data_IF_673328164332
#
_entry.id   IF_673328164332
#
_cell.length_a   1.000
_cell.length_b   1.000
_cell.length_c   1.000
_cell.angle_alpha   90.00
_cell.angle_beta   90.00
_cell.angle_gamma   90.00
#
_symmetry.space_group_name_H-M   'P 1'
#
loop_
_entity.id
_entity.type
_entity.pdbx_description
1 polymer ?
#
# COMPACT_ATOMS: atom_id res chain seq x y z
N UNK A 1 3.80 5.81 -4.80
CA UNK A 1 4.57 5.18 -6.05
C UNK A 1 4.54 3.46 -6.17
N UNK A 2 4.29 3.10 -7.71
CA UNK A 2 3.97 1.59 -7.73
C UNK A 2 5.78 0.75 -7.86
N UNK A 3 5.71 0.06 -7.10
CA UNK A 3 6.93 -0.83 -7.39
C UNK A 3 6.18 -2.02 -7.46
N UNK A 4 5.72 -2.10 -9.16
CA UNK A 4 5.42 -3.52 -9.39
C UNK A 4 4.60 -3.23 -10.93
N UNK A 5 4.54 -3.79 -11.81
CA UNK A 5 4.04 -3.90 -13.28
C UNK A 5 3.64 -5.68 -13.56
N UNK A 6 2.23 -5.28 -13.95
CA UNK A 6 0.97 -6.36 -14.42
C UNK A 6 1.56 -6.50 -15.54
N UNK A 7 1.31 -7.73 -16.60
CA UNK A 7 1.63 -7.76 -17.96
C UNK A 7 0.48 -9.13 -18.13
N UNK A 8 -1.17 -8.99 -18.59
CA UNK A 8 -2.21 -9.73 -19.05
C UNK A 8 -1.82 -10.08 -20.49
N UNK A 9 -2.50 -11.18 -20.84
CA UNK A 9 -2.89 -11.63 -22.03
C UNK A 9 -3.96 -11.23 -22.65
N UNK A 10 -4.35 -10.60 -23.88
CA UNK A 10 -5.84 -10.25 -24.04
C UNK A 10 -6.57 -11.13 -24.20
N UNK A 11 -6.14 -12.43 -25.02
CA UNK A 11 -6.87 -13.40 -24.88
C UNK A 11 -6.43 -14.67 -23.60
N UNK A 12 -5.84 -14.73 -22.91
CA UNK A 12 -5.81 -15.44 -21.84
C UNK A 12 -6.56 -15.28 -20.47
N UNK A 13 -6.38 -15.97 -19.68
CA UNK A 13 -6.78 -16.14 -18.29
C UNK A 13 -5.43 -16.05 -17.50
N UNK A 14 -4.04 -15.57 -18.08
CA UNK A 14 -2.59 -15.86 -17.04
C UNK A 14 -1.93 -14.24 -17.63
N UNK A 15 -1.65 -13.59 -15.95
CA UNK A 15 -0.84 -12.81 -16.08
C UNK A 15 0.67 -12.93 -15.33
N UNK A 16 1.34 -12.04 -15.84
CA UNK A 16 3.03 -11.98 -15.21
C UNK A 16 2.95 -10.70 -14.43
N UNK A 17 3.13 -10.46 -13.10
CA UNK A 17 3.85 -9.91 -12.41
C UNK A 17 5.15 -9.18 -11.98
N UNK A 18 5.58 -8.07 -12.56
CA UNK A 18 7.00 -8.16 -12.04
C UNK A 18 6.55 -7.10 -10.93
N UNK A 19 7.34 -7.48 -9.52
CA UNK A 19 7.79 -6.50 -8.42
C UNK A 19 9.48 -6.19 -8.44
N UNK A 20 9.60 -5.18 -8.00
CA UNK A 20 11.10 -4.30 -7.74
C UNK A 20 11.18 -3.84 -6.60
N UNK A 21 12.12 -3.85 -5.64
CA UNK A 21 12.35 -3.30 -4.06
C UNK A 21 13.32 -1.78 -4.68
N UNK A 22 12.84 -1.29 -5.91
CA UNK A 22 13.24 0.18 -6.09
C UNK A 22 12.04 0.89 -7.42
N UNK A 23 12.41 1.98 -7.13
CA UNK A 23 11.99 2.50 -7.75
C UNK A 23 12.28 3.00 -9.74
N UNK A 24 11.73 2.34 -10.96
CA UNK A 24 12.13 2.21 -11.90
C UNK A 24 10.97 2.42 -12.95
N UNK A 25 11.66 2.70 -14.09
CA UNK A 25 11.19 2.68 -15.53
C UNK A 25 11.25 0.93 -16.03
N UNK A 26 10.22 0.65 -17.06
CA UNK A 26 10.25 -0.05 -17.87
C UNK A 26 9.74 -0.37 -18.86
N UNK A 27 10.14 -0.76 -19.70
CA UNK A 27 9.91 -1.13 -21.29
C UNK A 27 8.87 -2.32 -21.49
N UNK A 28 8.12 -2.32 -22.79
CA UNK A 28 7.40 -3.66 -23.08
C UNK A 28 6.54 -2.94 -24.41
N UNK A 29 6.42 -4.27 -25.11
CA UNK A 29 6.04 -3.94 -26.70
C UNK A 29 5.64 -4.51 -26.98
N UNK A 30 5.71 -4.85 -28.58
CA UNK A 30 5.27 -5.64 -29.73
C UNK A 30 7.08 -6.51 -30.02
N UNK A 31 7.96 -5.05 -30.11
CA UNK A 31 9.37 -5.20 -30.64
C UNK A 31 10.30 -4.92 -29.12
N UNK A 32 9.41 -4.74 -28.06
CA UNK A 32 10.39 -5.19 -26.67
C UNK A 32 9.96 -6.22 -25.70
N UNK A 33 11.02 -6.68 -24.95
CA UNK A 33 10.42 -7.99 -24.02
C UNK A 33 10.34 -6.63 -22.83
N UNK A 34 9.91 -7.40 -22.04
CA UNK A 34 9.65 -6.81 -20.11
C UNK A 34 11.05 -6.22 -19.81
N UNK A 35 11.15 -5.81 -19.55
CA UNK A 35 12.61 -4.96 -19.55
C UNK A 35 12.04 -3.82 -18.03
N UNK A 36 13.44 -3.73 -17.30
CA UNK A 36 13.28 -2.88 -16.18
C UNK A 36 14.87 -2.62 -15.94
N UNK A 37 14.43 -0.87 -15.86
CA UNK A 37 15.71 -0.13 -16.00
C UNK A 37 16.33 -0.30 -14.68
N UNK A 38 17.86 -0.32 -14.69
CA UNK A 38 18.67 -0.84 -13.23
C UNK A 38 18.68 0.20 -13.07
N UNK A 39 19.64 0.89 -13.85
CA UNK A 39 19.77 2.51 -13.40
C UNK A 39 20.67 2.86 -14.38
N UNK A 40 20.16 4.35 -14.66
CA UNK A 40 21.36 5.75 -15.24
C UNK A 40 22.25 5.90 -15.03
N UNK A 41 22.79 5.87 -15.90
CA UNK A 41 24.45 6.99 -15.90
C UNK A 41 25.05 7.21 -17.68
N UNK A 42 24.84 8.53 -16.73
CA UNK A 42 25.14 9.32 -18.38
C UNK A 42 24.84 11.09 -17.77
N UNK A 43 25.12 11.47 -18.81
CA UNK A 43 24.95 13.24 -18.70
C UNK A 43 23.88 13.53 -18.29
N UNK A 44 23.54 14.17 -16.94
CA UNK A 44 23.01 15.02 -16.43
C UNK A 44 22.13 16.06 -17.36
N UNK A 45 20.62 16.00 -17.43
CA UNK A 45 19.52 17.37 -17.73
C UNK A 45 20.12 18.89 -17.09
N UNK A 46 20.24 18.79 -16.27
CA UNK A 46 20.25 19.98 -14.96
C UNK A 46 21.05 19.74 -14.08
N UNK A 47 22.18 19.35 -14.39
CA UNK A 47 23.25 19.20 -13.43
C UNK A 47 24.81 18.24 -13.59
N UNK A 48 25.66 17.93 -12.37
CA UNK A 48 26.44 16.81 -12.45
C UNK A 48 25.92 15.60 -13.44
N UNK A 49 26.59 15.18 -14.02
CA UNK A 49 26.47 13.69 -14.73
C UNK A 49 26.18 12.85 -13.57
N UNK A 50 25.46 11.99 -14.05
CA UNK A 50 25.01 10.88 -13.20
C UNK A 50 26.09 9.23 -12.91
N UNK A 51 27.03 9.09 -12.24
CA UNK A 51 28.20 8.51 -12.48
C UNK A 51 27.87 7.05 -11.60
N UNK A 52 27.58 5.84 -11.59
CA UNK A 52 27.70 4.66 -11.07
C UNK A 52 29.19 4.23 -10.37
N UNK A 53 29.53 4.08 -9.18
CA UNK A 53 30.83 4.46 -8.41
C UNK A 53 30.83 2.99 -7.92
N UNK A 54 29.67 2.74 -7.44
CA UNK A 54 29.71 1.57 -6.57
C UNK A 54 28.60 0.36 -7.32
N UNK A 55 28.54 -0.82 -6.89
CA UNK A 55 28.00 -1.84 -7.41
C UNK A 55 26.41 -1.41 -6.51
N UNK A 56 25.40 -2.23 -7.59
CA UNK A 56 24.03 -1.88 -7.52
C UNK A 56 23.63 -3.53 -7.07
N UNK A 57 22.57 -3.05 -5.73
CA UNK A 57 21.48 -4.58 -5.69
C UNK A 57 20.69 -4.15 -5.68
N UNK A 58 20.01 -4.51 -6.62
CA UNK A 58 18.45 -5.06 -7.25
C UNK A 58 17.95 -6.52 -6.51
N UNK A 59 16.44 -5.78 -6.00
CA UNK A 59 15.79 -7.61 -6.09
C UNK A 59 14.49 -7.37 -6.86
N UNK A 60 14.26 -8.44 -7.27
CA UNK A 60 13.16 -8.41 -8.41
C UNK A 60 12.07 -9.91 -7.84
N UNK A 61 10.81 -10.02 -8.10
CA UNK A 61 10.58 -11.03 -8.17
C UNK A 61 9.30 -11.36 -9.13
N UNK A 62 9.25 -12.80 -10.27
CA UNK A 62 8.23 -12.64 -10.97
C UNK A 62 6.82 -13.44 -10.66
N UNK A 63 5.93 -12.72 -10.65
CA UNK A 63 4.88 -14.09 -10.03
C UNK A 63 3.39 -14.10 -10.93
N UNK A 64 3.64 -15.16 -11.74
CA UNK A 64 2.85 -15.73 -12.70
C UNK A 64 1.53 -16.08 -11.74
N UNK A 65 0.01 -15.05 -12.64
CA UNK A 65 -0.83 -15.44 -11.80
C UNK A 65 -2.13 -15.42 -12.69
N UNK A 66 -3.68 -15.88 -12.57
CA UNK A 66 -4.77 -15.99 -13.51
C UNK A 66 -5.46 -14.55 -13.17
N UNK A 67 -6.15 -14.22 -14.10
CA UNK A 67 -7.45 -12.85 -14.34
C UNK A 67 -6.26 -11.90 -14.35
N UNK A 68 -7.32 -10.61 -13.98
CA UNK A 68 -6.52 -9.32 -13.86
C UNK A 68 -5.86 -9.06 -12.55
N UNK A 69 -4.46 -8.06 -12.37
CA UNK A 69 -4.26 -7.72 -11.59
C UNK A 69 -4.45 -7.26 -9.88
N UNK A 70 -5.93 -6.66 -10.53
CA UNK A 70 -6.65 -6.26 -9.51
C UNK A 70 -7.44 -7.21 -8.44
N UNK A 71 -7.09 -8.48 -9.00
CA UNK A 71 -7.98 -9.58 -8.52
C UNK A 71 -7.10 -10.86 -8.09
N UNK A 72 -6.03 -10.35 -8.60
CA UNK A 72 -5.02 -11.61 -8.13
C UNK A 72 -4.14 -10.73 -7.10
N UNK A 73 -4.55 -9.84 -5.54
CA UNK A 73 -4.00 -9.78 -4.93
C UNK A 73 -2.35 -9.25 -5.09
N UNK A 74 -2.12 -8.67 -6.24
CA UNK A 74 -0.69 -8.39 -6.42
C UNK A 74 -0.33 -7.18 -5.50
N UNK A 75 -1.12 -6.37 -5.23
CA UNK A 75 -0.83 -4.95 -4.26
C UNK A 75 -0.42 -6.09 -2.97
N UNK A 76 -0.69 -6.72 -2.30
CA UNK A 76 -0.71 -7.61 -1.01
C UNK A 76 0.43 -8.14 -1.84
N UNK A 77 0.97 -8.83 -2.01
CA UNK A 77 2.63 -10.01 -2.81
C UNK A 77 3.01 -8.72 -2.68
N UNK A 78 2.98 -7.24 -3.49
CA UNK A 78 3.98 -6.23 -3.62
C UNK A 78 4.53 -5.72 -2.19
N UNK A 79 3.41 -5.36 -1.38
CA UNK A 79 3.88 -5.08 0.18
C UNK A 79 4.35 -5.77 1.44
N UNK A 80 3.86 -7.13 0.48
CA UNK A 80 4.58 -8.11 1.69
C UNK A 80 6.15 -8.21 0.92
N UNK A 81 6.49 -8.26 -0.07
CA UNK A 81 7.96 -8.23 -0.63
C UNK A 81 8.67 -7.28 -0.44
N UNK A 82 7.94 -5.57 -0.37
CA UNK A 82 8.40 -4.84 -0.03
C UNK A 82 9.14 -3.75 1.29
N UNK A 83 7.85 -4.15 2.19
CA UNK A 83 7.69 -4.20 3.89
C UNK A 83 7.86 -5.08 4.73
N UNK A 84 9.39 -5.63 4.95
CA UNK A 84 9.78 -6.60 5.48
C UNK A 84 9.35 -6.58 7.32
N UNK A 85 8.93 -7.98 7.37
CA UNK A 85 8.38 -8.18 8.69
C UNK A 85 9.64 -7.59 9.76
N UNK A 86 9.85 -6.73 10.95
CA UNK A 86 10.01 -6.63 11.90
C UNK A 86 9.91 -7.42 12.91
N UNK A 87 10.82 -7.79 13.70
CA UNK A 87 11.17 -8.41 14.41
C UNK A 87 11.80 -8.24 15.76
N UNK A 88 11.41 -8.26 16.91
CA UNK A 88 12.18 -8.23 18.48
C UNK A 88 12.17 -10.22 19.08
N UNK A 89 13.47 -10.15 19.43
CA UNK A 89 13.47 -11.52 20.71
C UNK A 89 13.34 -11.19 22.09
N UNK A 90 12.17 -11.24 22.82
CA UNK A 90 12.00 -11.38 23.99
C UNK A 90 11.00 -12.18 24.84
N UNK A 91 10.85 -12.93 25.81
CA UNK A 91 10.33 -13.70 26.29
C UNK A 91 8.24 -13.35 26.36
N UNK A 92 7.82 -14.47 25.80
CA UNK A 92 6.13 -14.18 25.74
C UNK A 92 5.79 -15.63 26.59
N UNK A 93 4.91 -14.64 27.60
CA UNK A 93 4.43 -15.87 28.73
C UNK A 93 3.67 -16.67 27.45
N UNK A 94 2.78 -15.95 26.94
CA UNK A 94 1.80 -16.68 25.68
C UNK A 94 1.65 -15.91 24.34
N UNK A 95 1.98 -16.92 23.25
CA UNK A 95 1.54 -16.10 21.91
C UNK A 95 0.33 -15.86 21.29
N UNK A 96 0.26 -14.42 21.36
CA UNK A 96 -0.61 -13.69 20.91
C UNK A 96 -0.68 -12.88 19.60
N UNK A 97 -2.15 -13.30 18.57
CA UNK A 97 -1.74 -12.39 17.64
C UNK A 97 -2.88 -11.53 17.37
N UNK A 98 -2.40 -10.37 17.20
CA UNK A 98 -3.31 -9.20 17.52
C UNK A 98 -3.35 -8.00 16.11
N UNK A 99 -4.43 -7.63 15.35
CA UNK A 99 -4.44 -6.83 14.26
C UNK A 99 -5.24 -5.56 14.94
N UNK A 100 -4.14 -4.58 14.98
CA UNK A 100 -4.46 -3.03 15.42
C UNK A 100 -5.85 -2.07 14.06
N UNK A 101 -5.64 -2.67 13.13
CA UNK A 101 -6.35 -2.42 11.97
C UNK A 101 -6.69 -3.25 11.16
N UNK A 102 -7.65 -3.55 10.80
CA UNK A 102 -8.87 -4.38 10.06
C UNK A 102 -9.38 -4.26 8.77
N UNK A 103 -8.75 -4.21 7.64
CA UNK A 103 -9.67 -3.55 6.42
C UNK A 103 -10.19 -4.29 5.56
N UNK A 104 -10.62 -5.78 6.02
CA UNK A 104 -11.51 -6.19 5.61
C UNK A 104 -11.57 -6.92 4.17
N UNK A 105 -10.31 -6.06 3.50
CA UNK A 105 -10.38 -6.59 1.62
C UNK A 105 -8.86 -6.40 1.63
N UNK A 106 -8.40 -6.23 0.55
CA UNK A 106 -7.22 -6.54 0.15
C UNK A 106 -6.86 -5.50 -0.89
N UNK A 107 -7.87 -4.86 -1.13
CA UNK A 107 -7.60 -3.29 -1.81
C UNK A 107 -7.12 -2.10 -1.32
N UNK A 108 -7.32 -2.38 -0.17
CA UNK A 108 -6.87 -1.20 0.93
C UNK A 108 -5.93 -1.29 1.17
N UNK A 109 -4.70 -0.40 1.33
CA UNK A 109 -3.70 -0.39 2.04
C UNK A 109 -3.53 0.63 3.27
N UNK A 110 -2.61 0.14 4.37
CA UNK A 110 -2.33 1.35 5.03
C UNK A 110 -0.87 2.24 4.62
N UNK A 111 -1.03 3.50 4.50
CA UNK A 111 0.00 4.34 3.71
C UNK A 111 0.50 5.07 4.86
N UNK A 112 -0.06 5.37 5.67
CA UNK A 112 0.51 6.23 7.08
C UNK A 112 -0.15 5.71 8.33
N UNK A 113 0.24 5.38 9.66
CA UNK A 113 0.48 5.45 10.78
C UNK A 113 0.58 6.20 11.61
N UNK A 114 0.31 7.48 12.24
CA UNK A 114 0.64 8.04 13.21
C UNK A 114 0.32 8.43 14.65
N UNK A 115 0.84 9.08 15.63
CA UNK A 115 0.62 9.53 16.71
C UNK A 115 1.23 10.75 16.73
N UNK A 116 0.18 11.86 16.66
CA UNK A 116 0.57 13.53 16.78
C UNK A 116 -0.58 13.87 18.04
N UNK A 117 -0.32 14.82 18.86
CA UNK A 117 -1.20 15.73 19.18
C UNK A 117 -2.03 14.63 20.20
N UNK A 118 -1.94 13.45 20.74
CA UNK A 118 -2.86 12.70 21.12
C UNK A 118 -3.67 11.87 19.86
N UNK A 119 -3.52 12.50 18.82
CA UNK A 119 -4.77 11.84 18.08
C UNK A 119 -3.93 10.76 17.17
N UNK A 120 -4.52 10.01 16.48
CA UNK A 120 -3.61 9.16 15.56
C UNK A 120 -4.24 9.27 13.86
N UNK A 121 -3.67 9.74 13.13
CA UNK A 121 -3.36 9.86 12.11
C UNK A 121 -3.52 8.18 11.19
N UNK A 122 -4.39 8.33 10.62
CA UNK A 122 -4.62 6.84 9.55
C UNK A 122 -4.80 7.05 8.17
N UNK A 123 -3.65 7.12 7.28
CA UNK A 123 -3.97 7.54 5.84
C UNK A 123 -4.01 5.56 4.94
N UNK A 124 -4.73 5.81 4.55
CA UNK A 124 -5.46 4.73 3.96
C UNK A 124 -5.06 4.98 2.53
N UNK A 125 -4.91 4.20 1.48
CA UNK A 125 -4.60 4.09 -0.19
C UNK A 125 -5.33 3.15 -0.97
N UNK A 126 -6.15 3.01 -1.94
CA UNK A 126 -7.25 2.13 -2.27
C UNK A 126 -5.97 1.69 -4.17
N UNK A 127 -5.17 0.62 -3.39
CA UNK A 127 -4.59 0.17 -4.80
C UNK A 127 -5.08 -0.57 -5.75
N UNK A 128 -6.04 -1.10 -5.75
CA UNK A 128 -6.76 -1.90 -6.45
C UNK A 128 -7.83 -1.28 -7.32
N UNK A 129 -8.30 -0.02 -7.14
CA UNK A 129 -9.65 0.17 -8.25
C UNK A 129 -10.83 0.01 -8.04
N UNK A 130 -11.37 -0.60 -6.78
CA UNK A 130 -12.80 -0.83 -6.35
C UNK A 130 -12.97 0.32 -5.45
N UNK A 131 -13.92 0.72 -6.03
CA UNK A 131 -14.78 1.44 -5.32
C UNK A 131 -15.95 1.33 -3.99
N UNK A 132 -16.03 -0.08 -4.43
CA UNK A 132 -17.08 -0.49 -3.21
C UNK A 132 -17.05 0.10 -1.57
N UNK A 133 -17.84 0.18 -0.91
CA UNK A 133 -17.84 0.21 0.29
C UNK A 133 -17.14 -0.31 0.92
N UNK A 134 -16.32 -0.51 2.08
CA UNK A 134 -15.54 -1.07 2.87
C UNK A 134 -15.43 -0.60 4.50
N UNK A 135 -15.31 -1.69 5.16
CA UNK A 135 -15.77 -1.99 6.45
C UNK A 135 -13.78 -1.69 6.99
N UNK A 136 -13.78 -0.91 7.71
CA UNK A 136 -12.53 -0.56 8.68
C UNK A 136 -12.67 -0.42 9.90
N UNK A 137 -12.22 -1.92 10.77
CA UNK A 137 -12.35 -2.09 11.99
C UNK A 137 -10.88 -1.79 12.81
N UNK A 138 -11.04 -0.92 14.20
CA UNK A 138 -9.77 -0.63 14.35
C UNK A 138 -10.04 -1.10 16.23
N UNK A 139 -9.19 -1.81 16.82
CA UNK A 139 -9.08 -2.54 17.64
C UNK A 139 -8.91 -1.74 18.81
N UNK A 140 -9.56 -0.88 18.77
CA UNK A 140 -9.85 0.31 20.09
C UNK A 140 -11.05 1.14 19.70
N UNK A 141 -11.57 1.37 21.14
CA UNK A 141 -12.73 2.47 21.34
C UNK A 141 -12.16 3.79 20.92
N UNK A 142 -13.12 4.42 19.87
CA UNK A 142 -12.86 5.84 19.74
C UNK A 142 -13.95 6.75 19.81
N UNK A 143 -13.51 7.86 20.48
CA UNK A 143 -14.38 8.94 20.69
C UNK A 143 -14.98 10.04 19.36
N UNK A 144 -14.19 9.73 18.17
CA UNK A 144 -14.83 10.36 16.94
C UNK A 144 -13.34 9.93 15.77
N UNK A 145 -13.70 10.13 14.62
CA UNK A 145 -13.41 10.03 13.69
C UNK A 145 -13.67 10.95 12.40
N UNK A 146 -12.50 11.46 11.79
CA UNK A 146 -13.09 12.61 11.06
C UNK A 146 -11.79 12.66 9.79
N UNK A 147 -12.30 12.90 8.85
CA UNK A 147 -11.66 12.78 7.50
C UNK A 147 -11.67 14.14 7.07
N UNK A 148 -10.10 14.18 6.83
CA UNK A 148 -9.51 15.37 6.64
C UNK A 148 -8.60 15.15 5.49
N UNK A 149 -8.32 16.45 5.01
CA UNK A 149 -7.53 16.91 3.62
C UNK A 149 -6.06 16.40 3.87
N UNK A 150 -4.71 17.07 3.04
CA UNK A 150 -3.66 16.70 3.39
C UNK A 150 -2.99 17.67 4.07
N UNK A 151 -3.70 19.03 4.43
CA UNK A 151 -3.41 19.90 5.14
C UNK A 151 -3.96 19.87 6.65
N UNK A 152 -4.78 18.66 6.76
CA UNK A 152 -5.11 18.28 8.54
C UNK A 152 -6.62 18.57 8.19
N UNK A 153 -7.08 20.20 7.69
CA UNK A 153 -8.47 20.59 7.33
C UNK A 153 -9.49 19.81 7.53
N UNK A 154 -10.67 19.37 8.93
CA UNK A 154 -11.54 18.60 8.90
C UNK A 154 -12.73 18.70 7.49
N UNK A 155 -13.00 17.68 6.48
CA UNK A 155 -13.52 17.37 5.41
C UNK A 155 -15.36 17.03 5.63
N UNK A 156 -15.21 15.99 7.05
CA UNK A 156 -16.34 15.05 7.22
C UNK A 156 -16.47 14.57 8.22
N UNK A 157 -17.23 14.67 9.09
CA UNK A 157 -16.86 13.56 10.59
C UNK A 157 -17.66 12.20 10.03
N UNK A 158 -17.30 11.09 10.36
CA UNK A 158 -17.41 9.99 10.24
C UNK A 158 -18.32 9.37 11.41
N UNK A 159 -19.49 8.31 10.94
CA UNK A 159 -20.24 7.42 12.22
C UNK A 159 -19.66 6.58 12.14
N UNK A 160 -19.33 6.20 13.38
CA UNK A 160 -18.73 4.83 14.01
C UNK A 160 -19.82 4.32 15.05
N UNK A 161 -18.89 3.08 14.91
CA UNK A 161 -19.86 1.96 15.64
C UNK A 161 -18.60 1.40 16.50
N UNK A 162 -18.76 1.69 17.81
CA UNK A 162 -18.31 1.20 18.66
C UNK A 162 -19.10 -0.07 19.59
N UNK A 163 -17.87 -1.26 19.44
CA UNK A 163 -18.59 -2.62 20.19
C UNK A 163 -17.68 -3.23 20.34
N UNK A 164 -17.42 -4.11 21.81
CA UNK A 164 -16.90 -4.72 22.49
C UNK A 164 -15.38 -4.26 22.59
N UNK A 165 -15.10 -2.96 22.53
CA UNK A 165 -13.91 -2.00 22.42
C UNK A 165 -13.42 -2.37 21.38
N UNK A 166 -14.07 -2.27 20.18
CA UNK A 166 -13.68 -2.23 18.99
C UNK A 166 -14.54 -0.93 18.03
N UNK A 167 -13.97 -0.10 17.40
CA UNK A 167 -14.26 1.28 16.84
C UNK A 167 -14.97 0.63 15.27
N UNK A 168 -15.47 0.71 14.59
CA UNK A 168 -16.05 0.46 13.04
C UNK A 168 -16.57 1.30 12.46
N UNK A 169 -16.23 1.68 11.26
CA UNK A 169 -16.38 2.49 10.01
C UNK A 169 -16.68 2.30 8.95
N UNK A 170 -17.43 2.66 7.83
CA UNK A 170 -17.66 2.44 6.58
C UNK A 170 -17.10 3.63 5.44
N UNK A 171 -15.94 3.16 4.37
CA UNK A 171 -15.82 4.57 3.80
C UNK A 171 -16.30 3.82 2.21
N UNK A 172 -15.70 4.53 1.49
CA UNK A 172 -15.37 4.27 -0.13
C UNK A 172 -14.24 5.26 -0.72
N UNK A 173 -13.51 5.06 -1.47
CA UNK A 173 -12.00 5.87 -2.16
C UNK A 173 -12.41 5.48 -3.29
N UNK A 174 -12.28 6.30 -4.18
CA UNK A 174 -11.88 6.32 -5.26
C UNK A 174 -11.06 5.38 -6.11
N UNK A 175 -10.99 4.79 -7.29
CA UNK A 175 -9.43 4.15 -7.79
C UNK A 175 -8.19 4.70 -7.54
N UNK A 176 -7.30 4.35 -7.06
CA UNK A 176 -6.60 4.72 -6.40
C UNK A 176 -6.22 6.11 -5.65
N UNK A 177 -7.48 6.49 -5.03
CA UNK A 177 -7.75 7.36 -4.37
C UNK A 177 -7.16 7.61 -2.43
N UNK A 178 -6.55 8.68 -2.06
CA UNK A 178 -6.03 8.36 -0.70
C UNK A 178 -7.39 9.43 -0.23
N UNK A 179 -7.19 8.82 1.49
CA UNK A 179 -8.00 9.29 2.12
C UNK A 179 -7.53 9.34 3.65
N UNK A 180 -7.62 10.35 4.35
CA UNK A 180 -7.02 10.39 5.74
C UNK A 180 -8.14 10.86 6.77
N UNK A 181 -8.00 10.30 7.72
CA UNK A 181 -8.36 9.82 9.11
C UNK A 181 -7.70 10.40 10.38
N UNK A 182 -8.60 11.62 11.05
CA UNK A 182 -8.07 11.56 12.22
C UNK A 182 -8.93 10.77 13.20
N UNK A 183 -8.20 9.80 13.98
CA UNK A 183 -8.63 9.03 14.99
C UNK A 183 -8.77 9.71 16.09
N UNK A 184 -9.54 9.82 17.20
CA UNK A 184 -9.61 10.65 18.31
C UNK A 184 -10.24 9.27 19.57
N UNK A 185 -8.69 9.37 20.45
CA UNK A 185 -8.80 8.20 21.25
C UNK A 185 -9.97 8.35 22.05
N UNK A 186 -10.66 7.44 23.00
CA UNK A 186 -11.31 7.62 24.49
C UNK A 186 -10.73 7.94 25.17
#
# INVERSE_FOLDING_TARGET
>A
MYKRQDLAEQEGDYALALLSDHTTSYSYGEDYPLGLTAQYSGGGLWGPDYKITHPLRMKYAIIPHRGKWDKASIADDSDCWNEPLLYSCYPVAKPESKSFIDLQNTGYQVSALQMKDGKVLLRLFNSEGDERLQKVTIDMPLSGVEEVDLNGQCIERKKIKTRAGKSEMTISMPRFGIKTFVLSLT
#
